data_IF_268626239565
#
_entry.id   IF_268626239565
#
_cell.length_a   1.000
_cell.length_b   1.000
_cell.length_c   1.000
_cell.angle_alpha   90.00
_cell.angle_beta   90.00
_cell.angle_gamma   90.00
#
_symmetry.space_group_name_H-M   'P 1'
#
loop_
_entity.id
_entity.type
_entity.pdbx_description
1 polymer ?
#
# COMPACT_ATOMS: atom_id res chain seq x y z
N UNK A 1 -6.68 -3.23 3.06
CA UNK A 1 -5.51 -3.90 3.01
C UNK A 1 -4.76 -3.44 4.83
N UNK A 2 -5.39 -4.62 5.58
CA UNK A 2 -5.30 -4.55 6.86
C UNK A 2 -4.05 -5.50 6.70
N UNK A 3 -3.18 -4.89 8.27
CA UNK A 3 -2.12 -5.16 8.33
C UNK A 3 -1.21 -6.64 7.67
N UNK A 4 -2.60 -7.62 8.19
CA UNK A 4 -1.99 -9.15 7.72
C UNK A 4 -1.82 -9.58 6.13
N UNK A 5 -2.25 -8.82 5.58
CA UNK A 5 -1.55 -8.99 4.07
C UNK A 5 -0.71 -8.48 3.88
N UNK A 6 0.24 -7.54 4.54
CA UNK A 6 1.38 -6.86 4.54
C UNK A 6 2.39 -8.31 4.71
N UNK A 7 1.66 -8.55 5.97
CA UNK A 7 2.78 -9.67 6.71
C UNK A 7 2.77 -10.98 5.90
N UNK A 8 1.92 -11.27 5.34
CA UNK A 8 1.62 -12.49 4.30
C UNK A 8 3.03 -12.35 3.31
N UNK A 9 2.62 -11.15 3.00
CA UNK A 9 3.35 -10.57 1.55
C UNK A 9 4.74 -10.16 1.58
N UNK A 10 5.01 -10.11 3.30
CA UNK A 10 6.25 -10.15 3.60
C UNK A 10 7.17 -11.46 3.83
N UNK A 11 6.10 -12.02 4.58
CA UNK A 11 6.61 -13.70 4.38
C UNK A 11 6.93 -14.50 3.31
N UNK A 12 5.65 -14.56 2.36
CA UNK A 12 5.92 -14.87 0.96
C UNK A 12 6.63 -14.49 0.22
N UNK A 13 7.25 -13.33 0.21
CA UNK A 13 8.51 -12.84 -0.38
C UNK A 13 10.04 -13.19 0.40
N UNK A 14 9.72 -13.58 1.51
CA UNK A 14 11.07 -14.11 2.26
C UNK A 14 11.26 -15.69 1.67
N UNK A 15 10.16 -16.61 1.71
CA UNK A 15 9.81 -17.52 1.02
C UNK A 15 10.51 -17.64 -0.71
N UNK A 16 10.08 -16.87 -1.09
CA UNK A 16 9.84 -16.88 -2.58
C UNK A 16 11.62 -16.39 -2.92
N UNK A 17 12.06 -15.47 -1.96
CA UNK A 17 12.93 -14.97 -2.90
C UNK A 17 14.37 -15.70 -1.79
N UNK A 18 13.68 -15.89 -0.86
CA UNK A 18 15.02 -16.85 0.53
C UNK A 18 15.37 -15.10 0.97
N UNK A 19 15.74 -15.56 2.93
CA UNK A 19 16.19 -14.48 3.11
C UNK A 19 17.01 -13.75 3.54
N UNK A 20 18.16 -14.34 2.75
CA UNK A 20 19.50 -13.69 2.31
C UNK A 20 19.76 -12.73 1.18
N UNK A 21 18.73 -12.96 0.41
CA UNK A 21 18.74 -12.05 -0.94
C UNK A 21 17.87 -10.73 -0.74
N UNK A 22 17.00 -11.02 0.26
CA UNK A 22 16.16 -9.62 0.41
C UNK A 22 17.17 -8.03 0.95
N UNK A 23 17.59 -8.33 1.95
CA UNK A 23 19.01 -7.27 2.44
C UNK A 23 19.52 -6.60 0.85
N UNK A 24 20.28 -7.66 -0.03
CA UNK A 24 20.86 -7.43 -1.27
C UNK A 24 20.17 -6.55 -2.39
N UNK A 25 18.96 -7.03 -2.48
CA UNK A 25 17.75 -6.73 -3.48
C UNK A 25 17.16 -5.37 -2.90
N UNK A 26 17.30 -4.66 -1.73
CA UNK A 26 16.83 -3.66 -1.08
C UNK A 26 17.85 -2.60 -1.07
N UNK A 27 19.04 -3.18 -0.67
CA UNK A 27 20.64 -2.12 -1.02
C UNK A 27 20.38 -1.52 -2.04
N UNK A 28 20.60 -3.06 -3.27
CA UNK A 28 20.15 -2.41 -4.67
C UNK A 28 19.02 -1.50 -5.44
N UNK A 29 17.97 -1.57 -4.75
CA UNK A 29 17.08 -0.98 -4.94
C UNK A 29 17.27 0.57 -4.33
N UNK A 30 17.30 0.70 -3.00
CA UNK A 30 18.15 2.11 -2.57
C UNK A 30 18.72 2.18 -3.47
N UNK A 31 19.98 2.48 -3.84
CA UNK A 31 20.86 2.79 -4.64
C UNK A 31 20.54 2.98 -6.13
N UNK A 32 19.93 2.21 -6.72
CA UNK A 32 18.90 2.84 -7.95
C UNK A 32 17.81 3.99 -7.48
N UNK A 33 16.92 3.89 -6.74
CA UNK A 33 16.62 5.26 -6.22
C UNK A 33 16.89 6.59 -6.45
N UNK A 34 18.53 6.32 -5.18
CA UNK A 34 19.41 7.55 -5.17
C UNK A 34 19.62 7.98 -6.97
N UNK A 35 20.33 6.90 -7.26
CA UNK A 35 20.44 7.38 -8.89
C UNK A 35 19.48 7.68 -9.90
N UNK A 36 18.11 7.17 -9.64
CA UNK A 36 17.04 8.14 -10.68
C UNK A 36 17.06 9.49 -9.82
N UNK A 37 16.96 9.54 -8.65
CA UNK A 37 16.77 10.96 -8.16
C UNK A 37 17.62 11.81 -8.82
N UNK A 38 18.89 11.77 -8.72
CA UNK A 38 19.83 12.44 -9.72
C UNK A 38 19.76 13.04 -10.96
N UNK A 39 19.53 11.79 -11.47
CA UNK A 39 19.06 12.14 -12.75
C UNK A 39 17.58 12.90 -13.37
N UNK A 40 17.18 12.78 -12.25
CA UNK A 40 15.67 13.62 -12.70
C UNK A 40 15.58 14.73 -11.98
N UNK A 41 16.76 14.73 -11.11
CA UNK A 41 16.88 16.44 -10.70
C UNK A 41 17.93 17.12 -11.89
N UNK A 42 18.96 16.50 -12.30
CA UNK A 42 19.67 17.15 -13.74
C UNK A 42 19.05 16.91 -15.10
N UNK A 43 17.64 16.30 -15.47
CA UNK A 43 17.16 16.59 -16.33
C UNK A 43 16.37 17.44 -16.23
N UNK A 44 15.96 17.71 -15.23
CA UNK A 44 14.92 18.79 -14.77
C UNK A 44 15.31 20.37 -14.99
N UNK A 45 16.74 19.95 -14.48
CA UNK A 45 17.63 21.28 -14.54
C UNK A 45 18.27 21.45 -15.67
N UNK A 46 18.25 20.53 -16.93
CA UNK A 46 18.56 21.10 -18.33
C UNK A 46 17.04 21.56 -18.60
N UNK A 47 16.19 21.08 -18.32
CA UNK A 47 14.63 21.59 -19.05
C UNK A 47 14.17 22.90 -18.43
N UNK A 48 14.30 23.33 -17.38
CA UNK A 48 14.50 24.48 -16.57
C UNK A 48 15.62 25.53 -17.58
N UNK A 49 16.25 25.10 -17.85
CA UNK A 49 17.59 26.08 -18.35
C UNK A 49 16.85 26.56 -20.13
N UNK A 50 16.64 25.12 -20.74
CA UNK A 50 16.51 25.58 -21.93
C UNK A 50 15.00 25.92 -22.27
N UNK A 51 14.02 25.43 -21.47
CA UNK A 51 12.27 26.35 -21.60
C UNK A 51 11.92 27.43 -21.16
N UNK A 52 13.13 27.83 -19.92
CA UNK A 52 12.85 29.29 -19.24
C UNK A 52 11.47 29.23 -18.55
N UNK A 53 10.19 30.14 -18.69
CA UNK A 53 9.39 30.03 -17.81
C UNK A 53 8.18 29.26 -18.24
N UNK A 54 7.91 28.06 -18.98
CA UNK A 54 7.20 27.17 -19.26
C UNK A 54 7.86 26.15 -18.15
N UNK A 55 8.54 25.86 -17.32
CA UNK A 55 8.69 25.44 -16.00
C UNK A 55 7.95 25.56 -15.38
N UNK A 56 7.25 26.67 -14.69
CA UNK A 56 6.35 27.48 -14.11
C UNK A 56 5.15 26.80 -13.96
N UNK A 57 4.53 26.59 -15.07
CA UNK A 57 3.37 25.93 -15.43
C UNK A 57 3.37 24.14 -14.90
N UNK A 58 4.86 23.79 -15.11
CA UNK A 58 4.82 22.41 -14.40
C UNK A 58 4.88 22.24 -13.21
N UNK A 59 5.09 23.45 -12.22
CA UNK A 59 5.44 23.49 -10.57
C UNK A 59 3.95 22.77 -10.22
N UNK A 60 2.76 23.64 -10.58
CA UNK A 60 1.05 23.63 -10.56
C UNK A 60 1.00 22.16 -10.32
N UNK A 61 1.10 21.37 -10.86
CA UNK A 61 0.77 19.57 -11.38
C UNK A 61 1.64 18.85 -10.46
N UNK A 62 2.74 19.32 -10.22
CA UNK A 62 3.95 18.91 -9.64
C UNK A 62 2.99 18.78 -8.31
N UNK A 63 3.22 19.98 -7.58
CA UNK A 63 2.77 20.98 -6.27
C UNK A 63 1.18 19.95 -6.17
N UNK A 64 0.44 19.45 -6.69
CA UNK A 64 -1.11 18.85 -6.33
C UNK A 64 -0.60 17.29 -6.11
N UNK A 65 0.11 16.64 -7.12
CA UNK A 65 1.01 15.48 -6.73
C UNK A 65 1.54 14.98 -5.47
N UNK A 66 2.46 15.89 -5.31
CA UNK A 66 3.20 16.46 -3.89
C UNK A 66 2.08 16.73 -2.56
N UNK A 67 1.03 17.48 -2.70
CA UNK A 67 -0.20 17.56 -1.53
C UNK A 67 -0.64 16.16 -1.46
N UNK A 68 -1.08 15.46 -2.69
CA UNK A 68 -1.80 13.92 -2.63
C UNK A 68 -0.89 12.69 -1.90
N UNK A 69 0.37 12.87 -1.96
CA UNK A 69 1.38 12.19 -1.73
C UNK A 69 1.64 12.53 0.03
N UNK A 70 1.45 13.89 0.40
CA UNK A 70 1.38 14.13 1.91
C UNK A 70 0.71 13.47 3.15
N UNK A 71 -0.30 12.71 2.36
CA UNK A 71 -0.68 11.47 3.06
C UNK A 71 -0.05 10.28 3.12
N UNK A 72 0.83 10.54 3.80
CA UNK A 72 2.66 10.07 3.80
C UNK A 72 2.14 8.30 4.23
N UNK A 73 2.21 7.89 2.93
CA UNK A 73 2.33 6.15 3.27
C UNK A 73 3.25 5.51 3.76
N UNK A 74 4.31 5.98 4.05
CA UNK A 74 5.95 5.88 4.60
C UNK A 74 5.57 5.51 5.99
N UNK A 75 4.20 6.34 6.61
CA UNK A 75 4.42 6.87 7.90
C UNK A 75 3.28 5.74 8.80
N UNK A 76 2.51 5.42 7.98
CA UNK A 76 1.71 4.40 8.01
C UNK A 76 2.52 2.93 8.35
N UNK A 77 3.52 2.73 7.16
CA UNK A 77 4.15 1.46 6.92
C UNK A 77 5.11 1.18 8.69
N UNK A 78 5.47 2.57 8.92
CA UNK A 78 6.61 2.68 9.38
C UNK A 78 6.07 2.25 11.01
N UNK A 79 4.95 3.38 11.14
CA UNK A 79 4.12 2.77 12.67
C UNK A 79 4.31 1.37 12.43
N UNK A 80 3.43 0.77 11.09
CA UNK A 80 3.07 -0.62 11.18
C UNK A 80 4.01 -1.71 11.87
N UNK A 81 5.46 -1.25 11.37
CA UNK A 81 6.24 -2.20 11.71
C UNK A 81 6.72 -2.45 12.48
N UNK A 82 6.91 -1.20 13.27
CA UNK A 82 7.40 -0.40 14.44
C UNK A 82 6.28 -0.99 15.45
N UNK A 83 5.14 -1.29 15.77
CA UNK A 83 3.97 -2.10 16.52
C UNK A 83 4.07 -3.14 16.22
N UNK A 84 4.55 -3.78 14.86
CA UNK A 84 4.69 -5.53 15.50
C UNK A 84 5.90 -6.02 16.24
N UNK A 85 7.05 -4.84 16.22
CA UNK A 85 8.40 -5.14 16.43
C UNK A 85 8.15 -5.12 18.19
N UNK A 86 7.39 -5.00 18.77
CA UNK A 86 6.92 -4.83 19.88
C UNK A 86 6.90 -6.66 20.85
N UNK A 87 7.83 -7.11 20.96
CA UNK A 87 7.34 -8.81 21.07
C UNK A 87 6.56 -8.42 22.43
N UNK A 88 5.61 -9.17 22.34
CA UNK A 88 4.23 -9.47 23.46
C UNK A 88 4.50 -10.46 24.75
N UNK A 89 5.70 -9.89 25.25
CA UNK A 89 5.43 -10.64 26.69
C UNK A 89 4.27 -9.91 27.34
N UNK A 90 3.05 -10.76 27.08
CA UNK A 90 2.06 -11.17 28.21
C UNK A 90 1.17 -12.35 27.65
N UNK A 91 2.00 -13.16 28.19
CA UNK A 91 0.43 -14.14 28.56
C UNK A 91 -0.09 -14.82 28.22
N UNK A 92 0.08 -16.00 27.74
CA UNK A 92 -0.94 -17.20 27.36
C UNK A 92 -2.24 -16.80 28.17
N UNK A 93 -3.16 -17.72 26.95
CA UNK A 93 -4.58 -17.90 27.89
C UNK A 93 -5.40 -16.99 27.22
N UNK A 94 -6.73 -17.39 26.65
CA UNK A 94 -8.02 -17.26 26.60
C UNK A 94 -9.16 -17.94 25.26
N UNK A 95 -9.25 -18.62 24.75
CA UNK A 95 -10.27 -18.95 23.70
C UNK A 95 -11.58 -18.33 24.10
N UNK A 96 -12.22 -17.53 23.47
CA UNK A 96 -13.77 -16.79 23.75
C UNK A 96 -14.43 -16.84 22.34
N UNK A 97 -14.85 -18.26 21.87
CA UNK A 97 -16.42 -17.82 21.62
C UNK A 97 -17.20 -17.44 20.59
N UNK A 98 -17.82 -18.07 19.68
CA UNK A 98 -18.31 -17.80 18.76
C UNK A 98 -19.54 -16.71 19.53
N UNK A 99 -20.29 -15.54 18.98
CA UNK A 99 -21.95 -15.37 18.94
C UNK A 99 -21.79 -14.04 18.35
N UNK A 100 -22.79 -13.70 17.85
CA UNK A 100 -23.17 -12.46 16.81
C UNK A 100 -22.34 -11.75 16.35
N UNK A 101 -22.70 -12.03 14.79
CA UNK A 101 -23.44 -11.11 13.75
C UNK A 101 -23.49 -11.32 12.32
N UNK A 102 -24.37 -12.28 11.93
CA UNK A 102 -24.58 -12.54 10.45
C UNK A 102 -25.11 -11.38 9.88
N UNK A 103 -24.49 -10.49 10.01
CA UNK A 103 -24.79 -9.06 8.53
C UNK A 103 -25.03 -10.01 7.44
N UNK A 104 -25.97 -9.68 7.03
CA UNK A 104 -26.58 -10.62 5.65
C UNK A 104 -25.81 -10.15 4.05
N UNK A 105 -24.51 -10.42 3.65
CA UNK A 105 -23.70 -9.95 2.41
C UNK A 105 -24.81 -10.50 1.24
N UNK A 106 -25.25 -9.30 0.56
CA UNK A 106 -25.86 -9.87 -1.14
C UNK A 106 -25.19 -10.99 -1.32
N UNK A 107 -25.70 -11.91 -1.61
CA UNK A 107 -25.26 -13.25 -1.62
C UNK A 107 -25.32 -13.20 -3.56
N UNK A 108 -24.67 -13.59 -3.98
CA UNK A 108 -24.92 -14.39 -5.60
C UNK A 108 -25.75 -15.72 -5.19
N UNK A 109 -26.72 -15.41 -6.31
CA UNK A 109 -28.13 -16.28 -5.97
C UNK A 109 -27.50 -17.54 -6.51
N UNK A 110 -27.80 -18.47 -5.84
CA UNK A 110 -27.28 -20.32 -6.24
C UNK A 110 -28.12 -20.36 -7.38
N UNK A 111 -27.22 -21.37 -8.38
CA UNK A 111 -27.94 -21.31 -9.70
C UNK A 111 -29.14 -22.49 -9.76
N UNK A 112 -30.09 -22.08 -10.00
CA UNK A 112 -31.54 -22.56 -10.04
C UNK A 112 -32.66 -21.25 -9.35
N UNK A 113 -32.15 -20.70 -8.41
CA UNK A 113 -32.70 -19.69 -7.41
C UNK A 113 -33.26 -18.36 -8.49
N UNK A 114 -34.84 -18.23 -8.12
CA UNK A 114 -35.46 -17.62 -8.68
C UNK A 114 -35.10 -15.71 -8.52
N UNK A 115 -34.60 -15.08 -9.11
CA UNK A 115 -34.45 -14.23 -8.28
C UNK A 115 -35.42 -13.17 -7.84
N UNK A 116 -35.98 -12.14 -6.83
CA UNK A 116 -36.90 -11.70 -6.59
C UNK A 116 -37.52 -10.42 -7.07
N UNK A 117 -38.41 -10.84 -7.51
CA UNK A 117 -39.29 -10.42 -8.51
C UNK A 117 -39.82 -8.42 -7.78
N UNK A 118 -39.76 -7.44 -8.79
CA UNK A 118 -40.58 -6.60 -7.83
C UNK A 118 -41.52 -6.27 -8.53
N UNK A 119 -42.48 -6.23 -7.63
CA UNK A 119 -44.35 -5.83 -7.97
C UNK A 119 -44.02 -3.97 -8.35
N UNK A 120 -43.83 -3.12 -8.34
CA UNK A 120 -43.33 -2.03 -8.26
C UNK A 120 -43.58 -1.41 -9.23
N UNK A 121 -42.75 -1.95 -10.58
CA UNK A 121 -42.24 -1.68 -11.48
C UNK A 121 -43.29 -1.97 -12.97
N UNK A 122 -44.73 -1.57 -12.36
CA UNK A 122 -45.64 -1.33 -13.85
C UNK A 122 -46.28 0.28 -13.93
#
# INVERSE_FOLDING_TARGET
MSLEHLTVLLLAGLFILGPEKLPDAAAWAGRTIRQVRGFAADAQQQLRSELGDEYRDLREPLRQLNELRGLDPRRAVANYLLDDARPTTTLAGQPTNAAANSVERPGFLRPGERPPFDVEAT
#
